data_IF_709936020114
#
_entry.id   IF_709936020114
#
_cell.length_a   1.000
_cell.length_b   1.000
_cell.length_c   1.000
_cell.angle_alpha   90.00
_cell.angle_beta   90.00
_cell.angle_gamma   90.00
#
_symmetry.space_group_name_H-M   'P 1'
#
loop_
_entity.id
_entity.type
_entity.pdbx_description
1 polymer ?
#
# COMPACT_ATOMS: atom_id res chain seq x y z
N UNK A 1 7.23 14.76 -0.04
CA UNK A 1 7.40 14.64 -1.43
C UNK A 1 6.53 12.48 -0.76
N UNK A 2 5.91 13.11 -1.79
CA UNK A 2 4.67 11.74 -1.64
C UNK A 2 5.14 10.38 -2.37
N UNK A 3 4.78 9.10 -2.32
CA UNK A 3 5.42 7.91 -2.66
C UNK A 3 4.78 7.91 -4.02
N UNK A 4 5.76 7.83 -4.85
CA UNK A 4 5.39 7.26 -6.58
C UNK A 4 5.13 5.94 -6.56
N UNK A 5 3.94 5.62 -7.27
CA UNK A 5 3.53 4.44 -8.09
C UNK A 5 4.46 4.47 -8.99
N UNK A 6 5.31 3.56 -9.22
CA UNK A 6 5.79 3.55 -10.71
C UNK A 6 5.94 2.45 -11.06
N UNK A 7 4.99 2.35 -12.27
CA UNK A 7 4.79 1.44 -13.38
C UNK A 7 5.37 1.43 -14.32
N UNK A 8 6.92 0.51 -14.12
CA UNK A 8 7.89 0.20 -15.22
C UNK A 8 8.68 1.75 -15.54
N UNK A 9 10.11 1.03 -15.72
CA UNK A 9 11.14 2.08 -15.80
C UNK A 9 11.44 3.38 -15.51
N UNK A 10 12.23 3.47 -13.82
CA UNK A 10 12.62 4.86 -13.27
C UNK A 10 14.28 4.00 -13.08
N UNK A 11 15.20 5.11 -13.94
CA UNK A 11 16.41 4.30 -13.68
C UNK A 11 17.21 4.76 -12.87
N UNK A 12 18.34 4.03 -13.04
CA UNK A 12 19.56 3.99 -11.82
C UNK A 12 19.84 3.70 -10.23
N UNK A 13 18.55 4.29 -9.72
CA UNK A 13 18.55 3.67 -8.70
C UNK A 13 17.29 3.21 -8.40
N UNK A 14 16.54 1.77 -7.91
CA UNK A 14 15.42 1.28 -8.15
C UNK A 14 14.76 2.04 -6.62
N UNK A 15 13.55 2.24 -6.42
CA UNK A 15 13.20 2.60 -4.99
C UNK A 15 12.97 1.48 -4.13
N UNK A 16 12.78 1.57 -2.59
CA UNK A 16 12.73 0.68 -1.88
C UNK A 16 11.29 0.23 -2.21
N UNK A 17 11.37 -1.32 -3.04
CA UNK A 17 10.26 -1.71 -2.58
C UNK A 17 8.86 -1.98 -1.87
N UNK A 18 8.09 -1.98 -1.70
CA UNK A 18 7.40 -2.53 -0.11
C UNK A 18 7.22 -4.15 -0.55
N UNK A 19 7.74 -4.83 0.19
CA UNK A 19 7.67 -6.23 0.79
C UNK A 19 6.58 -6.98 1.33
N UNK A 20 6.01 -8.03 1.26
CA UNK A 20 4.90 -9.09 2.02
C UNK A 20 5.95 -9.02 3.39
N UNK A 21 5.52 -9.00 4.22
CA UNK A 21 5.59 -9.65 6.03
C UNK A 21 6.18 -10.83 6.08
N UNK A 22 5.63 -11.85 5.06
CA UNK A 22 5.78 -13.27 4.88
C UNK A 22 6.45 -13.69 3.78
N UNK A 23 6.69 -12.28 3.00
CA UNK A 23 7.65 -13.03 1.36
C UNK A 23 6.80 -13.54 0.17
N UNK A 24 5.11 -13.35 0.79
CA UNK A 24 4.94 -14.46 -0.47
C UNK A 24 4.07 -13.31 -1.86
N UNK A 25 5.47 -12.68 -2.28
CA UNK A 25 4.70 -11.79 -3.41
C UNK A 25 4.67 -10.26 -2.56
N UNK A 26 5.03 -9.46 -3.42
CA UNK A 26 5.07 -7.90 -3.60
C UNK A 26 3.71 -7.78 -4.62
N UNK A 27 3.25 -7.96 -5.44
CA UNK A 27 2.40 -7.72 -6.54
C UNK A 27 1.12 -7.32 -5.52
N UNK A 28 0.59 -6.14 -5.71
CA UNK A 28 -1.20 -6.09 -5.41
C UNK A 28 -2.40 -6.73 -5.62
N UNK A 29 -1.93 -6.66 -7.47
CA UNK A 29 -3.16 -7.55 -7.77
C UNK A 29 -2.97 -8.87 -7.95
N UNK A 30 -2.20 -9.63 -6.97
CA UNK A 30 -2.02 -11.14 -7.05
C UNK A 30 -3.16 -11.84 -7.07
N UNK A 31 -3.42 -12.90 -7.61
CA UNK A 31 -4.67 -13.71 -7.67
C UNK A 31 -5.77 -12.81 -8.16
N UNK A 32 -5.85 -11.83 -9.16
CA UNK A 32 -7.10 -11.01 -9.69
C UNK A 32 -6.61 -10.93 -11.41
N UNK A 33 -5.47 -11.10 -11.60
CA UNK A 33 -5.37 -11.17 -13.07
C UNK A 33 -4.89 -9.92 -13.41
N UNK A 34 -4.34 -9.66 -14.65
CA UNK A 34 -4.05 -8.26 -15.39
C UNK A 34 -2.94 -7.67 -15.13
N UNK A 35 -2.61 -6.69 -14.69
CA UNK A 35 -1.46 -5.65 -14.66
C UNK A 35 -0.50 -6.07 -13.20
N UNK A 36 0.58 -6.09 -13.24
CA UNK A 36 1.49 -6.25 -12.05
C UNK A 36 1.58 -4.91 -11.80
N UNK A 37 0.99 -4.88 -10.33
CA UNK A 37 1.05 -3.71 -9.85
C UNK A 37 2.45 -3.73 -7.98
N UNK A 38 3.04 -2.76 -8.09
CA UNK A 38 4.05 -2.60 -7.15
C UNK A 38 4.23 -1.58 -6.54
N UNK A 39 4.10 -1.19 -5.35
CA UNK A 39 5.01 -0.40 -4.43
C UNK A 39 5.71 0.11 -4.01
N UNK A 40 6.74 1.36 -4.24
CA UNK A 40 8.14 1.77 -4.01
C UNK A 40 7.80 2.66 -2.87
N UNK A 41 9.10 2.91 -2.07
CA UNK A 41 9.01 4.23 -0.61
C UNK A 41 10.19 5.04 -1.50
N UNK A 42 9.55 6.31 -1.61
CA UNK A 42 10.33 7.40 -1.22
C UNK A 42 10.68 8.17 0.07
N UNK A 43 12.19 7.88 0.11
CA UNK A 43 12.26 8.69 1.61
C UNK A 43 12.19 10.31 1.47
N UNK A 44 12.18 10.66 2.74
CA UNK A 44 12.33 11.96 2.62
C UNK A 44 13.13 12.90 3.94
N UNK A 45 13.73 13.66 4.53
CA UNK A 45 14.22 14.07 5.50
C UNK A 45 13.48 15.30 6.26
N UNK A 46 12.43 15.84 5.29
CA UNK A 46 11.79 16.48 5.87
C UNK A 46 10.52 16.10 6.98
N UNK A 47 10.41 16.22 7.97
CA UNK A 47 9.49 15.75 9.01
C UNK A 47 8.28 15.97 8.74
N UNK A 48 8.11 17.40 8.12
CA UNK A 48 6.86 18.33 7.77
C UNK A 48 5.61 16.92 6.28
N UNK A 49 7.01 16.58 5.57
CA UNK A 49 6.67 16.20 4.41
C UNK A 49 6.83 14.11 4.56
N UNK A 50 6.93 13.78 5.93
CA UNK A 50 6.60 12.53 5.71
C UNK A 50 5.70 12.06 6.36
N UNK A 51 5.46 10.72 5.81
CA UNK A 51 3.89 9.87 6.10
C UNK A 51 3.36 9.77 7.70
N UNK A 52 2.30 9.80 8.01
CA UNK A 52 1.80 9.77 9.59
C UNK A 52 0.58 8.58 9.01
N UNK A 53 -0.20 8.44 7.80
CA UNK A 53 -0.43 7.53 7.78
C UNK A 53 -1.18 7.16 6.56
N UNK A 54 -1.59 6.07 6.50
CA UNK A 54 -1.68 5.54 5.00
C UNK A 54 -3.51 5.06 4.58
N UNK A 55 -4.18 6.05 3.83
CA UNK A 55 -5.85 6.07 3.13
C UNK A 55 -5.72 4.69 1.99
N UNK A 56 -6.61 4.14 1.79
CA UNK A 56 -7.28 3.44 0.72
C UNK A 56 -9.02 4.30 0.35
N UNK A 57 -8.44 4.75 -0.54
CA UNK A 57 -10.00 4.99 -1.13
C UNK A 57 -10.53 3.90 -2.36
N UNK A 58 -11.59 3.77 -2.00
CA UNK A 58 -12.46 2.57 -3.08
C UNK A 58 -13.53 3.50 -3.68
N UNK A 59 -13.64 3.48 -5.24
CA UNK A 59 -14.31 4.49 -6.06
C UNK A 59 -14.76 3.60 -7.31
N UNK A 60 -16.27 4.11 -7.29
CA UNK A 60 -16.55 3.37 -8.62
C UNK A 60 -16.08 4.19 -9.96
N UNK A 61 -16.01 4.72 -9.80
CA UNK A 61 -15.25 6.24 -10.91
C UNK A 61 -14.30 6.51 -11.03
N UNK A 62 -13.35 6.46 -12.13
CA UNK A 62 -12.25 7.10 -12.27
C UNK A 62 -11.54 8.79 -11.78
N UNK A 63 -10.83 8.78 -10.81
CA UNK A 63 -10.36 9.67 -10.60
C UNK A 63 -9.12 10.26 -11.95
N UNK A 64 -9.17 11.00 -12.34
CA UNK A 64 -8.39 12.14 -13.44
C UNK A 64 -6.63 12.07 -12.35
N UNK A 65 -5.58 11.93 -12.99
CA UNK A 65 -4.73 12.17 -13.05
C UNK A 65 -4.01 11.01 -11.62
N UNK A 66 -5.10 10.40 -11.16
CA UNK A 66 -4.64 8.92 -10.51
C UNK A 66 -4.18 7.48 -11.02
N UNK A 67 -3.34 6.80 -10.38
CA UNK A 67 -2.95 5.18 -10.82
C UNK A 67 -3.66 4.67 -9.98
N UNK A 68 -4.63 3.49 -10.81
CA UNK A 68 -5.09 2.68 -10.04
C UNK A 68 -4.61 1.79 -9.62
N UNK A 69 -4.72 1.36 -8.07
CA UNK A 69 -3.85 -0.14 -7.94
C UNK A 69 -4.68 -1.21 -8.29
N UNK A 70 -5.66 -1.33 -8.70
CA UNK A 70 -6.62 -2.64 -9.44
C UNK A 70 -6.44 -2.49 -10.79
N UNK A 71 -5.61 -1.44 -11.31
CA UNK A 71 -5.19 -1.76 -13.05
C UNK A 71 -4.83 -2.86 -13.78
N UNK A 72 -5.94 -2.65 -14.65
CA UNK A 72 -5.66 -3.97 -15.63
C UNK A 72 -6.55 -5.68 -15.06
N UNK A 73 -7.06 -5.44 -13.89
CA UNK A 73 -7.52 -6.24 -12.66
C UNK A 73 -8.83 -6.32 -13.04
N UNK A 74 -9.88 -5.53 -13.57
CA UNK A 74 -10.92 -4.90 -13.12
C UNK A 74 -11.64 -4.45 -11.70
N UNK A 75 -12.89 -4.39 -11.52
CA UNK A 75 -13.59 -3.81 -10.26
C UNK A 75 -13.60 -2.46 -10.45
N UNK A 76 -13.75 -2.04 -8.65
CA UNK A 76 -14.20 -0.36 -8.50
C UNK A 76 -12.55 0.18 -8.03
N UNK A 77 -12.48 1.02 -9.12
CA UNK A 77 -10.68 1.76 -8.98
C UNK A 77 -10.72 1.79 -7.43
N UNK A 78 -9.01 1.81 -7.00
CA UNK A 78 -8.23 2.08 -5.90
C UNK A 78 -7.30 3.20 -6.06
N UNK A 79 -7.42 3.73 -4.81
CA UNK A 79 -6.09 4.57 -4.85
C UNK A 79 -5.69 4.57 -3.48
N UNK A 80 -4.19 5.12 -3.22
CA UNK A 80 -3.36 5.51 -2.00
C UNK A 80 -3.54 6.72 -1.73
N UNK A 81 -3.51 6.81 -0.55
CA UNK A 81 -3.98 8.40 0.03
C UNK A 81 -3.22 8.49 1.21
N UNK A 82 -2.35 9.69 1.55
CA UNK A 82 -1.49 10.13 2.86
C UNK A 82 -1.94 11.27 3.60
N UNK A 83 -1.54 10.83 4.44
CA UNK A 83 -1.75 12.10 6.16
C UNK A 83 -0.01 12.13 6.20
N UNK A 84 0.40 13.58 6.14
CA UNK A 84 1.72 14.12 6.28
C UNK A 84 1.71 14.90 7.75
N UNK A 85 3.02 14.66 8.46
CA UNK A 85 3.74 15.54 9.96
C UNK A 85 4.67 14.72 10.52
N UNK A 86 4.38 15.11 11.77
CA UNK A 86 5.46 14.48 13.18
C UNK A 86 4.23 13.58 13.99
N UNK A 87 4.24 12.09 14.50
CA UNK A 87 5.70 11.46 14.12
C UNK A 87 5.33 10.70 13.11
N UNK A 88 6.96 10.49 11.69
CA UNK A 88 7.10 9.43 11.03
C UNK A 88 6.71 8.46 10.63
N UNK A 89 5.75 7.61 9.47
CA UNK A 89 6.21 5.81 9.73
C UNK A 89 7.68 6.10 8.98
N UNK A 90 8.26 5.17 9.56
CA UNK A 90 9.67 4.24 9.72
C UNK A 90 9.66 3.27 8.87
N UNK A 91 8.43 2.40 8.87
CA UNK A 91 9.00 0.83 8.25
C UNK A 91 7.23 0.63 7.80
N UNK A 92 7.12 0.13 6.41
CA UNK A 92 5.87 -0.21 6.11
C UNK A 92 5.89 -1.43 4.53
N UNK A 93 4.93 -2.41 5.24
CA UNK A 93 4.89 -3.37 4.22
C UNK A 93 3.86 -4.09 4.10
N UNK A 94 3.73 -5.14 3.00
CA UNK A 94 2.47 -5.64 2.54
C UNK A 94 2.22 -7.03 3.53
N UNK A 95 0.92 -6.94 4.70
CA UNK A 95 0.01 -7.71 4.71
C UNK A 95 -1.20 -8.63 4.17
N UNK A 96 -0.69 -9.56 3.37
CA UNK A 96 -1.75 -10.78 3.05
C UNK A 96 -2.24 -11.22 4.07
N UNK A 97 -3.56 -11.88 3.83
CA UNK A 97 -4.19 -12.42 5.06
C UNK A 97 -5.45 -13.53 4.45
N UNK A 98 -5.64 -14.48 5.06
CA UNK A 98 -7.26 -15.06 4.43
C UNK A 98 -8.00 -15.16 5.20
N UNK A 99 -7.97 -14.07 6.39
CA UNK A 99 -8.73 -13.56 7.36
C UNK A 99 -8.66 -11.87 7.56
N UNK A 100 -10.07 -11.56 7.92
CA UNK A 100 -10.15 -9.88 8.01
C UNK A 100 -8.64 -9.50 8.96
N UNK A 101 -8.58 -8.63 9.17
CA UNK A 101 -7.33 -7.94 9.85
C UNK A 101 -8.35 -7.09 10.92
N UNK A 102 -7.56 -7.43 12.37
CA UNK A 102 -8.15 -6.76 13.85
C UNK A 102 -6.91 -5.90 14.38
N UNK A 103 -7.09 -5.10 14.81
CA UNK A 103 -6.56 -4.02 15.91
C UNK A 103 -5.36 -5.05 16.48
N UNK A 104 -6.01 -6.07 17.36
CA UNK A 104 -5.18 -6.92 18.03
C UNK A 104 -4.63 -7.83 17.31
N UNK A 105 -4.66 -8.26 16.13
CA UNK A 105 -3.78 -8.67 15.17
C UNK A 105 -2.57 -8.03 14.55
N UNK A 106 -3.15 -6.67 14.45
CA UNK A 106 -1.39 -5.71 14.60
C UNK A 106 -0.96 -5.63 15.20
N UNK A 107 -1.28 -5.55 16.48
CA UNK A 107 -0.46 -5.20 17.68
C UNK A 107 0.37 -6.27 17.63
N UNK A 108 -0.47 -7.68 17.56
CA UNK A 108 0.62 -9.00 17.52
C UNK A 108 1.37 -9.08 16.83
N UNK A 109 0.92 -9.24 15.64
CA UNK A 109 2.57 -8.93 14.54
C UNK A 109 3.61 -7.82 14.66
N UNK A 110 3.08 -6.88 15.62
CA UNK A 110 4.11 -5.87 16.48
C UNK A 110 3.86 -4.52 15.26
N UNK A 111 2.87 -4.05 14.28
CA UNK A 111 3.15 -3.13 13.83
C UNK A 111 1.93 -1.88 14.72
N UNK A 112 2.34 -0.56 14.10
CA UNK A 112 1.74 0.57 15.33
C UNK A 112 0.36 0.84 14.45
N UNK A 113 -0.22 0.63 12.95
CA UNK A 113 -1.08 0.67 11.86
C UNK A 113 -1.59 0.15 10.84
N UNK A 114 -2.25 0.11 10.30
CA UNK A 114 -2.64 -0.64 8.61
C UNK A 114 -4.17 0.18 8.15
N UNK A 115 -3.45 0.15 7.37
CA UNK A 115 -4.65 0.91 6.15
C UNK A 115 -6.29 -0.09 6.01
N UNK A 116 -7.57 0.46 5.45
CA UNK A 116 -8.40 -0.01 5.20
C UNK A 116 -8.07 -1.58 3.85
N UNK A 117 -8.39 -2.16 3.56
CA UNK A 117 -8.12 -3.75 2.74
C UNK A 117 -8.43 -3.17 1.20
N UNK A 118 -7.22 -3.49 0.65
CA UNK A 118 -6.63 -3.22 -1.07
C UNK A 118 -7.79 -3.89 -1.69
N UNK A 119 -8.00 -5.53 -0.89
CA UNK A 119 -8.62 -6.31 -1.51
C UNK A 119 -10.45 -6.12 -1.84
N UNK A 120 -10.94 -4.81 -1.03
CA UNK A 120 -12.02 -4.48 -0.44
C UNK A 120 -12.96 -5.15 -1.70
N UNK A 121 -14.01 -5.79 -1.66
CA UNK A 121 -15.35 -6.61 -2.91
C UNK A 121 -14.68 -6.95 -4.07
N UNK A 122 -13.16 -7.10 -4.52
CA UNK A 122 -12.75 -7.95 -5.34
C UNK A 122 -12.68 -9.71 -4.90
N UNK A 123 -13.42 -9.98 -3.43
CA UNK A 123 -12.98 -11.39 -3.06
C UNK A 123 -11.74 -12.01 -2.59
N UNK A 124 -11.51 -13.39 -2.76
CA UNK A 124 -9.61 -13.13 -2.32
C UNK A 124 -9.39 -13.65 -1.04
N UNK A 125 -7.99 -13.36 -1.10
CA UNK A 125 -7.15 -12.71 0.40
C UNK A 125 -7.58 -11.22 0.26
N UNK A 126 -7.95 -11.04 2.08
CA UNK A 126 -7.07 -9.50 2.27
C UNK A 126 -5.67 -8.83 2.15
N UNK A 127 -5.55 -8.02 1.72
CA UNK A 127 -4.59 -7.21 1.57
C UNK A 127 -4.31 -5.91 2.13
N UNK A 128 -3.35 -5.74 3.24
CA UNK A 128 -3.18 -4.24 3.68
C UNK A 128 -1.97 -3.69 3.84
N UNK A 129 -1.88 -2.22 3.35
CA UNK A 129 -0.37 -1.81 4.32
C UNK A 129 -0.28 -1.83 5.48
N UNK A 130 1.12 -1.99 6.18
CA UNK A 130 1.00 -2.13 7.86
C UNK A 130 2.15 -1.51 7.87
N UNK A 131 2.53 -0.19 8.71
CA UNK A 131 3.60 0.15 9.73
C UNK A 131 3.96 0.09 10.93
N UNK A 132 5.15 0.86 10.85
CA UNK A 132 5.85 1.08 11.99
C UNK A 132 6.34 2.37 12.21
N UNK A 133 5.81 3.39 13.22
CA UNK A 133 6.68 4.32 13.45
C UNK A 133 8.25 4.64 14.39
N UNK A 134 8.99 3.18 14.80
CA UNK A 134 10.33 3.36 15.12
C UNK A 134 11.31 1.94 14.07
#
# INVERSE_FOLDING_TARGET
>A
MSPVLSSKDAGDELPDIITAVDGNGNDVNAGFGGDYVWLYLLWTDSALEAITDIKILVSDEAIPGKQDLAQGAGGAYRYIGFIKGPPPIRTINLLRRTDELTPETIKDLGFDGYSQDINAGRGGDYLHLVWKYV
#
